data_IF_320327465255
#
_entry.id   IF_320327465255
#
_cell.length_a   1.000
_cell.length_b   1.000
_cell.length_c   1.000
_cell.angle_alpha   90.00
_cell.angle_beta   90.00
_cell.angle_gamma   90.00
#
_symmetry.space_group_name_H-M   'P 1'
#
loop_
_entity.id
_entity.type
_entity.pdbx_description
1 polymer ?
#
# COMPACT_ATOMS: atom_id res chain seq x y z
N UNK A 1 -4.56 -10.11 -16.05
CA UNK A 1 -4.54 -10.57 -14.45
C UNK A 1 -2.80 -10.40 -14.25
N UNK A 2 -2.59 -9.70 -12.68
CA UNK A 2 -1.34 -9.07 -12.25
C UNK A 2 -1.55 -9.32 -10.38
N UNK A 3 -0.33 -10.11 -10.05
CA UNK A 3 -0.45 -10.53 -8.86
C UNK A 3 0.22 -9.05 -8.04
N UNK A 4 -0.45 -8.87 -7.13
CA UNK A 4 0.23 -7.53 -6.37
C UNK A 4 0.50 -8.09 -4.61
N UNK A 5 2.25 -7.56 -4.18
CA UNK A 5 2.17 -7.52 -2.98
C UNK A 5 2.16 -6.41 -2.65
N UNK A 6 1.67 -6.27 -1.34
CA UNK A 6 1.09 -5.12 -0.70
C UNK A 6 1.67 -5.02 0.79
N UNK A 7 2.50 -3.93 1.36
CA UNK A 7 2.90 -3.94 2.30
C UNK A 7 2.58 -2.20 2.59
N UNK A 8 2.82 -1.95 4.14
CA UNK A 8 3.10 -0.26 4.66
C UNK A 8 3.76 -1.01 6.14
N UNK A 9 4.68 0.00 6.58
CA UNK A 9 4.94 0.73 7.75
C UNK A 9 5.73 -0.26 7.85
N UNK A 10 6.88 -0.91 6.76
CA UNK A 10 7.99 -1.21 7.66
C UNK A 10 9.09 -0.61 8.45
N UNK A 11 9.29 0.73 8.59
CA UNK A 11 9.87 1.32 9.93
C UNK A 11 11.13 0.81 9.71
N UNK A 12 11.70 1.16 8.37
CA UNK A 12 13.39 0.48 8.54
C UNK A 12 13.44 -1.16 8.51
N UNK A 13 12.39 -1.95 8.56
CA UNK A 13 12.75 -3.18 8.92
C UNK A 13 11.86 -4.08 7.72
N UNK A 14 12.93 -4.50 7.19
CA UNK A 14 12.84 -5.86 6.01
C UNK A 14 13.80 -7.58 6.45
N UNK A 15 12.97 -8.41 5.86
CA UNK A 15 13.53 -9.38 6.55
C UNK A 15 13.16 -10.75 5.28
N UNK A 16 13.54 -11.76 5.57
CA UNK A 16 13.49 -12.86 4.98
C UNK A 16 12.03 -13.13 4.95
N UNK A 17 11.17 -13.06 5.80
CA UNK A 17 9.63 -13.73 5.69
C UNK A 17 8.94 -12.79 4.84
N UNK A 18 9.13 -11.44 4.82
CA UNK A 18 8.65 -10.12 3.86
C UNK A 18 8.92 -10.94 2.68
N UNK A 19 10.23 -11.47 2.25
CA UNK A 19 10.89 -11.87 0.57
C UNK A 19 10.34 -12.50 0.51
N UNK A 20 10.29 -13.80 1.10
CA UNK A 20 9.66 -14.87 0.61
C UNK A 20 8.08 -14.99 0.77
N UNK A 21 7.14 -13.82 1.45
CA UNK A 21 5.89 -13.77 0.86
C UNK A 21 5.80 -13.72 -0.28
N UNK A 22 6.55 -12.56 -1.23
CA UNK A 22 6.45 -12.01 -2.21
C UNK A 22 7.06 -12.28 -3.24
N UNK A 23 7.89 -13.21 -3.31
CA UNK A 23 8.55 -13.95 -4.09
C UNK A 23 8.07 -14.03 -5.66
N UNK A 24 6.42 -14.59 -5.31
CA UNK A 24 5.42 -14.97 -6.58
C UNK A 24 4.85 -14.02 -7.27
N UNK A 25 5.04 -12.51 -7.11
CA UNK A 25 4.06 -11.44 -7.24
C UNK A 25 4.59 -11.18 -7.87
N UNK A 26 3.87 -10.07 -8.91
CA UNK A 26 3.81 -9.29 -10.21
C UNK A 26 4.89 -8.71 -9.90
N UNK A 27 4.61 -7.40 -8.86
CA UNK A 27 4.93 -6.52 -8.44
C UNK A 27 4.58 -6.03 -6.83
N UNK A 28 5.40 -4.98 -6.14
CA UNK A 28 5.27 -5.14 -5.02
C UNK A 28 4.72 -3.34 -4.81
N UNK A 29 3.56 -3.21 -4.31
CA UNK A 29 3.59 -1.99 -3.55
C UNK A 29 3.65 -1.42 -2.11
N UNK A 30 4.50 -0.39 -1.83
CA UNK A 30 4.71 0.26 -0.53
C UNK A 30 4.08 1.52 -0.23
N UNK A 31 2.91 1.28 0.76
CA UNK A 31 2.19 2.40 1.64
C UNK A 31 2.73 3.62 2.34
N UNK A 32 3.89 3.02 2.40
CA UNK A 32 4.44 4.34 3.31
C UNK A 32 5.22 4.11 4.59
N UNK A 33 5.89 5.05 5.61
CA UNK A 33 6.39 4.51 6.38
C UNK A 33 7.78 3.62 5.82
N UNK A 34 8.21 3.89 5.02
CA UNK A 34 9.63 2.99 4.74
C UNK A 34 10.55 3.12 5.95
N UNK A 35 11.03 4.06 6.29
CA UNK A 35 12.00 3.81 6.66
C UNK A 35 13.29 4.92 6.18
N UNK A 36 14.15 3.67 5.86
CA UNK A 36 15.61 3.36 4.94
C UNK A 36 15.63 3.34 3.37
N UNK A 37 16.26 3.23 3.13
CA UNK A 37 16.10 3.09 1.27
C UNK A 37 16.85 1.31 1.20
N UNK A 38 17.35 1.20 1.94
CA UNK A 38 17.63 -0.47 2.15
C UNK A 38 15.93 -1.47 2.03
N UNK A 39 15.37 -0.79 2.30
CA UNK A 39 14.07 -1.41 2.54
C UNK A 39 13.65 -1.85 0.95
N UNK A 40 13.60 -0.37 0.06
CA UNK A 40 13.46 -0.34 -1.21
C UNK A 40 14.17 -1.27 -1.99
N UNK A 41 15.56 -1.66 -1.46
CA UNK A 41 16.84 -1.92 -2.53
C UNK A 41 16.14 -3.51 -2.42
N UNK A 42 15.99 -3.94 -1.05
CA UNK A 42 15.55 -5.14 -0.93
C UNK A 42 14.54 -6.20 -1.89
N UNK A 43 13.39 -4.89 -1.61
CA UNK A 43 12.09 -5.39 -2.31
C UNK A 43 12.75 -5.38 -3.84
N UNK A 44 13.05 -4.35 -4.61
CA UNK A 44 13.45 -3.95 -5.55
C UNK A 44 14.42 -5.11 -6.32
N UNK A 45 15.07 -6.19 -4.88
CA UNK A 45 16.23 -7.29 -5.60
C UNK A 45 15.15 -8.23 -6.13
N UNK A 46 13.90 -8.16 -5.78
CA UNK A 46 12.83 -9.42 -6.26
C UNK A 46 11.80 -9.09 -6.89
N UNK A 47 11.46 -7.82 -7.34
CA UNK A 47 10.46 -7.48 -7.72
C UNK A 47 10.07 -6.06 -8.11
N UNK A 48 9.53 -5.53 -9.21
CA UNK A 48 9.75 -4.13 -9.69
C UNK A 48 8.79 -3.59 -8.43
N UNK A 49 9.04 -1.98 -7.96
CA UNK A 49 8.03 -1.18 -6.37
C UNK A 49 7.90 -0.40 -7.05
N UNK A 50 6.81 0.37 -6.22
CA UNK A 50 5.49 1.18 -6.82
C UNK A 50 5.44 1.78 -5.03
N UNK A 51 5.60 2.75 -4.31
CA UNK A 51 5.47 3.15 -3.16
C UNK A 51 5.23 4.36 -2.88
N UNK A 52 4.77 4.76 -2.35
CA UNK A 52 4.77 6.48 -1.65
C UNK A 52 5.77 6.60 -0.01
N UNK A 53 5.66 8.07 0.00
CA UNK A 53 6.82 8.44 1.23
C UNK A 53 4.84 8.26 2.53
N UNK A 54 5.61 8.18 3.61
CA UNK A 54 5.10 8.27 4.78
C UNK A 54 5.55 9.42 5.68
N UNK A 55 4.75 9.44 6.74
CA UNK A 55 4.98 10.75 7.80
C UNK A 55 6.34 10.70 8.17
N UNK A 56 6.87 9.28 8.39
CA UNK A 56 8.49 9.23 9.22
C UNK A 56 9.39 9.36 8.12
N UNK A 57 9.17 9.41 6.74
CA UNK A 57 10.01 9.23 6.04
C UNK A 57 10.76 10.61 5.44
N UNK A 58 11.99 10.30 5.63
CA UNK A 58 13.16 11.81 5.74
C UNK A 58 13.26 12.01 3.95
N UNK A 59 14.34 12.90 4.42
CA UNK A 59 14.54 13.86 2.65
C UNK A 59 15.18 12.64 1.60
N UNK A 60 15.88 11.68 2.18
CA UNK A 60 16.23 10.08 0.96
C UNK A 60 14.97 9.77 0.41
N UNK A 61 14.09 9.48 1.19
CA UNK A 61 12.58 8.41 0.66
C UNK A 61 11.94 9.15 -0.03
N UNK A 62 11.71 10.86 0.66
CA UNK A 62 11.02 11.64 0.03
C UNK A 62 11.23 12.12 -1.47
N UNK A 63 12.72 12.16 -1.64
CA UNK A 63 13.24 12.36 -3.03
C UNK A 63 13.16 11.36 -4.00
N UNK A 64 12.64 10.29 -3.48
CA UNK A 64 12.66 8.53 -4.94
C UNK A 64 11.37 8.80 -4.74
N UNK A 65 10.20 9.10 -3.93
CA UNK A 65 8.87 8.76 -4.08
C UNK A 65 7.98 9.98 -3.45
N UNK A 66 6.54 10.17 -3.90
CA UNK A 66 5.98 10.97 -4.07
C UNK A 66 4.83 10.85 -2.62
N UNK A 67 4.25 11.54 -2.52
CA UNK A 67 2.96 11.05 -1.33
C UNK A 67 2.17 10.52 -1.94
N UNK A 68 1.89 11.06 -3.19
CA UNK A 68 0.12 10.69 -3.27
C UNK A 68 0.75 9.68 -4.83
N UNK A 69 0.33 8.31 -5.18
CA UNK A 69 0.48 7.67 -6.43
C UNK A 69 -1.06 7.14 -7.30
N UNK A 70 -1.19 7.65 -8.10
CA UNK A 70 -2.42 7.83 -8.70
C UNK A 70 -2.17 6.79 -10.27
N UNK A 71 -2.17 5.64 -10.31
CA UNK A 71 -1.71 4.92 -11.68
C UNK A 71 -3.04 3.76 -12.02
N UNK A 72 -3.24 3.39 -13.01
CA UNK A 72 -3.90 2.13 -13.80
C UNK A 72 -3.08 0.68 -13.35
N UNK A 73 -3.72 -0.25 -12.84
CA UNK A 73 -3.31 -1.25 -13.06
C UNK A 73 -4.39 -2.51 -13.48
N UNK A 74 -4.09 -2.77 -14.20
CA UNK A 74 -5.15 -3.93 -15.22
C UNK A 74 -6.54 -2.66 -15.82
N UNK A 75 -7.36 -2.76 -15.32
CA UNK A 75 -8.02 -1.58 -15.79
C UNK A 75 -8.65 -0.85 -15.10
N UNK A 76 -8.12 -0.73 -13.36
CA UNK A 76 -8.37 -0.11 -12.25
C UNK A 76 -7.56 0.70 -12.47
N UNK A 77 -8.39 2.02 -11.68
CA UNK A 77 -7.83 2.75 -11.21
C UNK A 77 -7.42 2.96 -9.85
N UNK A 78 -6.05 3.19 -9.43
CA UNK A 78 -5.37 3.02 -8.12
C UNK A 78 -4.81 4.26 -7.82
N UNK A 79 -5.51 4.22 -6.51
CA UNK A 79 -4.62 5.78 -5.61
C UNK A 79 -4.25 4.80 -4.21
N UNK A 80 -2.59 5.63 -4.17
CA UNK A 80 -1.99 5.15 -3.04
C UNK A 80 -1.65 6.14 -2.26
N UNK A 81 -1.67 6.19 -0.77
CA UNK A 81 -1.52 7.51 0.02
C UNK A 81 -0.93 6.65 1.12
N UNK A 82 -0.45 7.52 1.93
CA UNK A 82 0.01 6.69 3.60
C UNK A 82 -0.94 7.04 4.39
N UNK A 83 -1.04 8.26 4.73
CA UNK A 83 -2.56 8.61 5.53
C UNK A 83 -3.72 8.60 4.73
N UNK A 84 -4.85 7.97 4.97
CA UNK A 84 -6.03 7.88 4.22
C UNK A 84 -7.30 7.66 4.95
N UNK A 85 -7.01 7.46 6.04
CA UNK A 85 -8.11 6.64 6.88
C UNK A 85 -8.96 5.96 6.79
N UNK A 86 -10.07 5.90 6.45
CA UNK A 86 -11.10 4.48 6.08
C UNK A 86 -12.70 4.93 5.90
N UNK A 87 -13.27 4.22 4.94
CA UNK A 87 -14.81 4.72 4.70
C UNK A 87 -15.29 5.00 5.74
N UNK A 88 -16.52 6.16 5.54
CA UNK A 88 -16.62 6.93 6.56
C UNK A 88 -15.72 8.11 7.34
N UNK A 89 -14.79 7.83 7.72
CA UNK A 89 -13.76 8.47 8.24
C UNK A 89 -12.73 8.65 7.13
N UNK A 90 -12.30 9.47 6.26
CA UNK A 90 -11.20 9.50 5.30
C UNK A 90 -10.64 10.69 6.24
N UNK A 91 -9.30 10.67 5.73
CA UNK A 91 -8.11 12.18 5.81
C UNK A 91 -8.67 13.27 5.40
N UNK A 92 -8.35 14.36 6.11
CA UNK A 92 -8.89 15.79 5.10
C UNK A 92 -8.20 15.30 3.84
N UNK A 93 -9.25 15.68 2.83
CA UNK A 93 -9.17 15.94 1.75
C UNK A 93 -8.97 14.22 0.04
N UNK A 94 -8.58 13.62 0.98
CA UNK A 94 -8.75 12.11 0.78
C UNK A 94 -10.16 11.86 -0.35
N UNK A 95 -11.19 12.13 0.12
CA UNK A 95 -12.12 12.11 -0.31
C UNK A 95 -12.71 12.94 -1.46
N UNK A 96 -12.02 13.98 -1.74
CA UNK A 96 -12.66 14.73 -2.80
C UNK A 96 -11.11 14.24 -3.50
N UNK A 97 -9.82 13.55 -3.36
CA UNK A 97 -9.03 13.27 -4.21
C UNK A 97 -9.53 11.67 -5.03
N UNK A 98 -10.08 10.93 -4.56
CA UNK A 98 -10.41 9.84 -4.93
C UNK A 98 -11.78 9.85 -5.88
N UNK A 99 -12.38 10.96 -5.69
CA UNK A 99 -13.46 11.22 -6.77
C UNK A 99 -12.86 11.94 -7.93
N UNK A 100 -12.12 13.05 -7.86
CA UNK A 100 -11.46 13.43 -9.06
C UNK A 100 -10.60 12.23 -9.68
N UNK A 101 -10.17 11.52 -9.38
CA UNK A 101 -9.67 10.63 -9.73
C UNK A 101 -9.89 9.39 -10.74
N UNK A 102 -11.26 9.50 -10.23
CA UNK A 102 -12.09 7.88 -10.80
C UNK A 102 -11.37 6.81 -9.98
N UNK A 103 -10.94 6.95 -8.76
CA UNK A 103 -10.37 5.26 -8.39
C UNK A 103 -11.31 4.42 -7.94
N UNK A 104 -10.88 3.00 -8.44
CA UNK A 104 -11.97 2.35 -8.18
C UNK A 104 -11.48 0.84 -7.04
N UNK A 105 -9.69 1.64 -6.55
CA UNK A 105 -9.09 0.87 -5.63
C UNK A 105 -8.28 2.04 -4.69
N UNK A 106 -8.36 2.24 -3.35
CA UNK A 106 -7.78 3.16 -2.63
C UNK A 106 -6.94 2.13 -1.29
N UNK A 107 -5.87 2.54 -1.55
CA UNK A 107 -4.31 1.51 -0.57
C UNK A 107 -4.17 2.71 0.21
N UNK A 108 -3.77 2.25 1.39
CA UNK A 108 -3.09 3.13 2.65
C UNK A 108 -2.89 2.67 3.47
N UNK A 109 -2.00 3.37 4.48
CA UNK A 109 -1.20 2.85 5.23
C UNK A 109 -1.69 3.37 7.17
N UNK A 110 -0.76 3.57 8.04
CA UNK A 110 -0.64 4.48 8.50
C UNK A 110 -1.20 3.92 10.12
N UNK A 111 -2.44 3.68 9.61
CA UNK A 111 -3.00 2.93 11.15
C UNK A 111 -2.39 1.75 11.74
N UNK A 112 -1.61 1.07 11.23
CA UNK A 112 -1.18 -0.49 11.42
C UNK A 112 -2.50 -1.35 11.66
N UNK A 113 -3.59 -1.46 11.06
CA UNK A 113 -4.90 -1.85 11.03
C UNK A 113 -4.86 -2.53 9.94
N UNK A 114 -4.94 -3.78 9.56
CA UNK A 114 -5.33 -4.48 8.51
C UNK A 114 -7.06 -4.33 8.39
N UNK A 115 -7.22 -3.88 6.92
CA UNK A 115 -8.28 -3.77 6.88
C UNK A 115 -8.85 -3.79 5.27
N UNK A 116 -9.43 -4.56 4.89
CA UNK A 116 -9.89 -4.85 3.87
C UNK A 116 -11.31 -4.14 3.75
N UNK A 117 -12.35 -3.33 2.82
CA UNK A 117 -13.71 -3.51 2.63
C UNK A 117 -14.07 -2.49 1.47
N UNK A 118 -15.14 -2.35 1.33
CA UNK A 118 -15.87 -1.67 -0.28
C UNK A 118 -16.42 -0.68 0.50
N UNK A 119 -15.99 0.54 0.05
CA UNK A 119 -16.87 1.93 0.27
C UNK A 119 -18.30 1.91 -0.93
N UNK A 120 -19.02 1.31 -0.36
CA UNK A 120 -20.85 1.83 -1.17
C UNK A 120 -20.76 2.78 -1.89
N UNK A 121 -20.70 3.79 -0.90
CA UNK A 121 -21.33 5.09 -1.42
C UNK A 121 -20.13 5.96 -2.41
N UNK A 122 -19.06 5.73 -2.14
CA UNK A 122 -18.01 6.04 -3.30
C UNK A 122 -17.77 4.59 -4.64
N UNK A 123 -17.64 3.71 -4.35
CA UNK A 123 -17.64 2.45 -5.24
C UNK A 123 -16.42 2.18 -5.52
N UNK A 124 -15.45 2.12 -4.00
CA UNK A 124 -14.24 1.99 -4.32
C UNK A 124 -13.58 0.74 -2.88
N UNK A 125 -12.77 -0.13 -3.64
CA UNK A 125 -12.29 -0.99 -2.29
C UNK A 125 -10.98 -0.69 -1.55
N UNK A 126 -11.17 -0.29 -0.31
CA UNK A 126 -9.82 0.40 0.70
C UNK A 126 -9.42 -1.15 0.84
N UNK A 127 -8.33 -0.71 0.78
CA UNK A 127 -7.29 -1.96 1.63
C UNK A 127 -6.38 -1.15 2.07
N UNK A 128 -5.84 -1.58 3.26
CA UNK A 128 -4.89 -0.88 3.86
C UNK A 128 -4.43 -2.70 4.37
N UNK A 129 -2.97 -2.68 4.19
CA UNK A 129 -2.36 -4.38 4.72
C UNK A 129 -1.86 -4.09 5.64
N UNK A 130 -1.99 -3.09 7.38
CA UNK A 130 -1.46 -3.09 8.45
C UNK A 130 0.25 -3.21 8.39
N UNK A 131 0.57 -3.38 9.29
CA UNK A 131 2.18 -2.95 9.58
C UNK A 131 2.89 -4.00 9.49
N UNK A 132 3.99 -4.14 8.74
CA UNK A 132 4.51 -5.25 8.12
C UNK A 132 5.93 -5.37 9.02
N UNK A 133 6.18 -3.89 9.55
CA UNK A 133 7.57 -4.05 10.22
C UNK A 133 7.23 -4.14 11.53
N UNK A 134 8.56 -3.65 12.60
CA UNK A 134 8.03 -4.63 14.17
C UNK A 134 8.52 -3.43 15.25
N UNK A 135 8.39 -1.96 14.43
CA UNK A 135 8.04 -0.44 15.53
C UNK A 135 6.21 -0.56 15.44
N UNK A 136 5.79 -0.26 16.61
CA UNK A 136 4.09 0.30 16.55
C UNK A 136 3.40 -0.15 17.40
N UNK A 137 1.71 0.00 17.46
CA UNK A 137 1.11 -0.84 18.54
C UNK A 137 0.25 -1.46 18.05
N UNK A 138 1.11 -2.35 16.92
CA UNK A 138 0.23 -3.45 16.61
C UNK A 138 1.13 -4.70 17.14
N UNK A 139 -0.17 -6.02 17.34
CA UNK A 139 -0.34 -6.68 17.78
C UNK A 139 0.68 -8.17 16.67
N UNK A 140 0.46 -7.92 15.86
CA UNK A 140 0.87 -8.99 14.31
C UNK A 140 1.44 -8.02 13.25
N UNK A 141 2.46 -8.44 12.73
CA UNK A 141 2.80 -8.16 12.07
C UNK A 141 2.33 -8.55 10.37
N UNK A 142 1.47 -7.94 9.81
CA UNK A 142 0.82 -8.37 8.26
C UNK A 142 1.26 -7.62 7.03
N UNK A 143 0.72 -8.51 6.22
CA UNK A 143 1.26 -7.80 4.44
C UNK A 143 -0.27 -8.39 3.87
N UNK A 144 -0.23 -8.10 2.85
CA UNK A 144 -1.52 -8.82 2.04
C UNK A 144 -0.77 -8.71 0.19
N UNK A 145 -1.35 -9.70 -0.34
CA UNK A 145 -0.85 -10.31 -1.52
C UNK A 145 -2.66 -10.61 -2.25
N UNK A 146 -3.08 -9.86 -3.49
CA UNK A 146 -4.49 -9.93 -4.05
C UNK A 146 -3.59 -10.11 -5.60
N UNK A 147 -4.52 -10.78 -6.52
CA UNK A 147 -4.56 -10.51 -7.67
C UNK A 147 -5.63 -9.58 -8.38
N UNK A 148 -5.47 -8.79 -8.97
CA UNK A 148 -5.99 -7.71 -10.24
C UNK A 148 -6.26 -8.19 -11.38
N UNK A 149 -7.86 -8.46 -11.51
CA UNK A 149 -7.87 -9.37 -12.91
C UNK A 149 -9.27 -8.03 -13.06
N UNK A 150 -8.93 -7.30 -14.53
CA UNK A 150 -9.58 -6.45 -14.87
C UNK A 150 -10.28 -5.58 -14.20
N UNK A 151 -11.10 -5.26 -12.91
CA UNK A 151 -11.70 -4.39 -12.33
C UNK A 151 -12.60 -5.25 -11.05
N UNK A 152 -11.67 -6.82 -10.94
CA UNK A 152 -11.93 -7.56 -9.74
C UNK A 152 -10.40 -7.29 -8.78
N UNK A 153 -10.88 -7.76 -7.90
CA UNK A 153 -9.55 -8.18 -6.68
C UNK A 153 -9.85 -9.50 -6.11
N UNK A 154 -8.95 -9.87 -5.99
CA UNK A 154 -9.10 -11.50 -5.19
C UNK A 154 -7.97 -11.40 -4.58
N UNK A 155 -8.31 -12.08 -2.95
CA UNK A 155 -7.29 -11.53 -1.85
C UNK A 155 -7.03 -12.88 -1.40
N UNK A 156 -5.52 -13.36 -1.15
CA UNK A 156 -5.57 -14.55 -0.69
C UNK A 156 -4.24 -14.32 0.53
N UNK A 157 -4.59 -15.13 1.42
CA UNK A 157 -3.73 -15.19 2.75
C UNK A 157 -2.07 -16.09 2.12
#
# INVERSE_FOLDING_TARGET
MKSIGLLSDTHSHIDGDILNFFKDVDEIWHAGDIGNMNVVHQLKAIKPVRAVFGNIDGTEVRSHFKEVESFTCENMNVVMVHIGGYPGKYAPGIKSLLQKSGANLFVCGHSHILKVMYDKILGIMHINPGAAGMSGFHYKRTAIRFVVDNQDIIIYS
#
